data_IF_453024080860
#
_entry.id   IF_453024080860
#
_cell.length_a   1.000
_cell.length_b   1.000
_cell.length_c   1.000
_cell.angle_alpha   90.00
_cell.angle_beta   90.00
_cell.angle_gamma   90.00
#
_symmetry.space_group_name_H-M   'P 1'
#
loop_
_entity.id
_entity.type
_entity.pdbx_description
1 polymer ?
#
# COMPACT_ATOMS: atom_id res chain seq x y z
N UNK A 1 19.93 14.62 -7.37
CA UNK A 1 18.27 14.27 -7.55
C UNK A 1 17.87 13.49 -8.35
N UNK A 2 18.09 12.15 -7.65
CA UNK A 2 16.97 11.34 -9.22
C UNK A 2 15.65 11.87 -9.41
N UNK A 3 15.19 12.22 -11.03
CA UNK A 3 13.66 12.43 -10.76
C UNK A 3 12.73 11.36 -10.08
N UNK A 4 11.47 11.44 -10.04
CA UNK A 4 10.14 10.76 -9.44
C UNK A 4 10.69 9.73 -10.87
N UNK A 5 10.31 10.55 -12.19
CA UNK A 5 10.13 9.35 -13.15
C UNK A 5 11.48 8.56 -13.40
N UNK A 6 12.43 8.93 -13.13
CA UNK A 6 13.44 7.53 -12.76
C UNK A 6 13.19 6.79 -11.41
N UNK A 7 12.70 6.90 -10.62
CA UNK A 7 12.34 5.75 -9.24
C UNK A 7 11.21 5.15 -9.63
N UNK A 8 10.16 5.35 -10.45
CA UNK A 8 9.34 4.41 -10.90
C UNK A 8 10.15 3.95 -12.10
N UNK A 9 11.04 4.34 -12.65
CA UNK A 9 11.61 2.88 -13.89
C UNK A 9 12.45 2.40 -13.33
N UNK A 10 13.19 2.59 -11.70
CA UNK A 10 14.26 1.42 -11.35
C UNK A 10 13.00 0.63 -10.38
N UNK A 11 12.18 1.29 -9.95
CA UNK A 11 10.97 0.08 -9.53
C UNK A 11 10.43 -0.67 -10.13
N UNK A 12 10.19 -0.52 -11.22
CA UNK A 12 9.17 -0.91 -11.98
C UNK A 12 10.07 -2.64 -12.71
N UNK A 13 11.64 -2.12 -12.70
CA UNK A 13 12.51 -3.10 -12.74
C UNK A 13 12.79 -4.21 -11.74
N UNK A 14 12.47 -3.77 -10.38
CA UNK A 14 12.43 -4.97 -9.49
C UNK A 14 11.14 -5.72 -9.33
N UNK A 15 11.08 -7.22 -9.47
CA UNK A 15 9.92 -7.68 -9.31
C UNK A 15 9.58 -7.87 -8.33
N UNK A 16 9.77 -7.23 -6.94
CA UNK A 16 9.27 -7.28 -5.44
C UNK A 16 8.54 -6.54 -5.49
N UNK A 17 8.45 -5.46 -6.43
CA UNK A 17 7.46 -4.58 -6.13
C UNK A 17 6.38 -4.77 -7.33
N UNK A 18 5.18 -4.04 -7.03
CA UNK A 18 3.83 -4.08 -7.49
C UNK A 18 4.08 -3.29 -8.64
N UNK A 19 3.20 -3.38 -9.91
CA UNK A 19 3.32 -2.33 -11.05
C UNK A 19 2.17 -1.79 -10.10
N UNK A 20 1.34 -2.05 -10.04
CA UNK A 20 0.10 -1.86 -9.29
C UNK A 20 0.20 -0.27 -8.41
N UNK A 21 0.96 -0.06 -7.75
CA UNK A 21 1.60 0.96 -7.04
C UNK A 21 1.40 2.64 -7.65
N UNK A 22 2.16 2.24 -9.02
CA UNK A 22 1.51 3.29 -10.29
C UNK A 22 0.68 3.29 -10.77
N UNK A 23 -0.55 2.30 -10.88
CA UNK A 23 -1.55 2.88 -11.55
C UNK A 23 -2.52 3.80 -11.51
N UNK A 24 -3.49 4.39 -12.59
CA UNK A 24 -3.64 5.50 -12.46
C UNK A 24 -5.60 5.07 -12.20
N UNK A 25 -6.31 6.21 -11.86
CA UNK A 25 -7.65 5.50 -11.19
C UNK A 25 -8.38 4.53 -12.46
N UNK A 26 -7.95 4.93 -13.75
CA UNK A 26 -8.59 4.19 -14.69
C UNK A 26 -7.84 2.80 -14.26
N UNK A 27 -7.03 2.21 -14.46
CA UNK A 27 -6.45 1.03 -14.69
C UNK A 27 -6.91 0.43 -13.24
N UNK A 28 -7.39 0.92 -11.76
CA UNK A 28 -7.59 0.29 -11.60
C UNK A 28 -9.83 0.19 -10.95
N UNK A 29 -9.62 0.70 -11.85
CA UNK A 29 -11.51 0.64 -12.20
C UNK A 29 -11.02 -0.29 -13.73
N UNK A 30 -10.41 -0.35 -14.30
CA UNK A 30 -10.36 -1.96 -15.26
C UNK A 30 -10.27 -2.85 -14.56
N UNK A 31 -9.11 -3.06 -13.39
CA UNK A 31 -9.15 -4.43 -12.24
C UNK A 31 -9.97 -4.30 -11.76
N UNK A 32 -10.93 -3.52 -11.45
CA UNK A 32 -12.01 -4.09 -10.15
C UNK A 32 -13.35 -4.36 -11.41
N UNK A 33 -13.11 -3.88 -12.39
CA UNK A 33 -13.98 -4.85 -13.39
C UNK A 33 -14.01 -5.92 -13.84
N UNK A 34 -12.09 -6.47 -14.26
CA UNK A 34 -11.72 -8.04 -14.43
C UNK A 34 -12.00 -8.87 -13.38
N UNK A 35 -12.01 -8.41 -12.40
CA UNK A 35 -12.24 -9.06 -11.21
C UNK A 35 -13.76 -9.38 -10.96
N UNK A 36 -14.59 -8.79 -12.14
CA UNK A 36 -16.05 -9.38 -11.65
C UNK A 36 -17.09 -8.01 -11.04
N UNK A 37 -16.69 -6.97 -10.44
CA UNK A 37 -17.13 -6.19 -9.99
C UNK A 37 -17.28 -4.81 -10.46
N UNK A 38 -17.91 -5.02 -12.21
CA UNK A 38 -18.04 -3.46 -12.89
C UNK A 38 -19.06 -2.82 -12.14
N UNK A 39 -19.90 -3.01 -11.34
CA UNK A 39 -20.68 -2.16 -10.47
C UNK A 39 -19.80 -0.96 -9.74
N UNK A 40 -18.98 -1.54 -8.98
CA UNK A 40 -18.03 -0.80 -8.25
C UNK A 40 -17.05 0.36 -9.18
N UNK A 41 -17.18 0.26 -10.42
CA UNK A 41 -16.14 1.07 -11.55
C UNK A 41 -16.60 2.75 -11.18
N UNK A 42 -17.71 3.25 -11.02
CA UNK A 42 -17.90 4.65 -10.85
C UNK A 42 -17.50 4.72 -9.28
N UNK A 43 -17.79 3.83 -8.52
CA UNK A 43 -17.42 4.23 -7.01
C UNK A 43 -15.26 4.26 -7.01
N UNK A 44 -14.88 3.59 -7.87
CA UNK A 44 -13.78 4.01 -7.81
C UNK A 44 -13.20 5.15 -8.61
N UNK A 45 -13.78 5.75 -9.63
CA UNK A 45 -13.56 6.71 -10.34
C UNK A 45 -13.60 7.71 -9.65
N UNK A 46 -15.26 8.09 -9.10
CA UNK A 46 -15.23 9.21 -8.50
C UNK A 46 -15.03 9.33 -6.94
N UNK A 47 -14.31 8.52 -6.29
CA UNK A 47 -13.39 8.61 -5.00
C UNK A 47 -11.53 8.97 -5.42
N UNK A 48 -11.64 8.78 -6.77
CA UNK A 48 -10.32 8.95 -7.39
C UNK A 48 -9.41 8.07 -7.40
N UNK A 49 -9.59 6.89 -6.64
CA UNK A 49 -8.79 5.64 -6.43
C UNK A 49 -7.99 5.12 -7.03
N UNK A 50 -6.12 5.79 -7.09
CA UNK A 50 -4.81 5.08 -7.38
C UNK A 50 -4.69 3.93 -7.28
N UNK A 51 -3.20 3.64 -7.53
CA UNK A 51 -2.57 2.69 -7.16
C UNK A 51 -2.04 2.65 -5.50
N UNK A 52 -1.26 4.55 -5.52
CA UNK A 52 -1.29 4.23 -4.01
C UNK A 52 -2.21 4.52 -2.83
N UNK A 53 -3.63 5.00 -3.72
CA UNK A 53 -4.41 4.83 -2.64
C UNK A 53 -4.92 3.14 -2.16
N UNK A 54 -5.04 2.35 -3.04
CA UNK A 54 -5.26 1.26 -2.62
C UNK A 54 -3.74 0.44 -1.64
N UNK A 55 -2.46 1.01 -1.62
CA UNK A 55 -1.63 0.55 -0.67
C UNK A 55 -2.44 1.12 0.72
N UNK A 56 -3.32 2.08 0.79
CA UNK A 56 -3.74 2.30 2.21
C UNK A 56 -5.72 1.61 2.36
N UNK A 57 -6.31 1.31 1.85
CA UNK A 57 -7.40 0.79 1.25
C UNK A 57 -7.29 -0.50 2.23
N UNK A 58 -8.22 0.05 3.78
CA UNK A 58 -8.41 -1.37 4.11
C UNK A 58 -10.48 -1.96 4.33
N UNK A 59 -10.29 -3.23 4.51
CA UNK A 59 -11.69 -3.45 4.59
C UNK A 59 -12.68 -2.68 5.42
N UNK A 60 -12.31 -2.02 6.46
CA UNK A 60 -12.96 -0.59 7.06
C UNK A 60 -13.49 0.55 6.47
N UNK A 61 -12.87 0.82 4.82
CA UNK A 61 -12.82 1.81 4.34
C UNK A 61 -13.67 1.94 3.29
N UNK A 62 -13.87 0.54 2.89
CA UNK A 62 -14.91 0.32 1.73
C UNK A 62 -16.57 0.80 1.87
N UNK A 63 -17.12 0.58 2.99
CA UNK A 63 -18.25 1.67 3.26
C UNK A 63 -18.60 2.82 2.79
N UNK A 64 -16.98 3.85 3.46
CA UNK A 64 -16.87 5.11 2.91
C UNK A 64 -16.83 5.54 1.08
N UNK A 65 -16.79 4.30 0.42
CA UNK A 65 -16.46 4.47 -0.76
C UNK A 65 -17.71 4.13 -1.95
N UNK A 66 -18.63 3.24 -1.09
CA UNK A 66 -19.80 2.86 -1.87
C UNK A 66 -19.86 1.36 -1.96
N UNK A 67 -18.71 0.73 -1.26
CA UNK A 67 -18.80 -0.84 -1.01
C UNK A 67 -19.10 -1.37 -0.20
N UNK A 68 -20.34 -1.57 0.13
CA UNK A 68 -21.34 -1.82 1.41
C UNK A 68 -21.19 -3.26 1.80
N UNK A 69 -21.60 -4.17 0.54
CA UNK A 69 -21.54 -5.80 0.28
C UNK A 69 -20.48 -6.20 1.32
N UNK A 70 -20.63 -7.50 2.08
CA UNK A 70 -19.39 -7.42 3.02
C UNK A 70 -19.05 -8.71 2.46
N UNK A 71 -19.32 -9.78 1.89
CA UNK A 71 -18.53 -10.75 0.83
C UNK A 71 -17.97 -9.88 -0.15
N UNK A 72 -18.67 -8.81 -1.03
CA UNK A 72 -17.41 -8.32 -1.97
C UNK A 72 -16.71 -7.57 -1.42
N UNK A 73 -16.70 -6.81 -0.03
CA UNK A 73 -14.86 -6.42 0.45
C UNK A 73 -14.30 -7.48 0.90
N UNK A 74 -14.73 -8.72 1.40
CA UNK A 74 -13.97 -9.44 1.50
C UNK A 74 -12.81 -10.21 0.66
N UNK A 75 -13.87 -10.40 -0.51
CA UNK A 75 -12.80 -10.83 -2.19
C UNK A 75 -11.94 -9.85 -2.10
N UNK A 76 -12.75 -8.48 -2.67
CA UNK A 76 -11.69 -7.52 -3.03
C UNK A 76 -10.19 -6.85 -2.13
N UNK A 77 -10.72 -7.30 -0.95
CA UNK A 77 -9.52 -6.99 0.15
C UNK A 77 -8.36 -8.05 -0.12
N UNK A 78 -9.41 -9.35 -0.63
CA UNK A 78 -8.01 -10.02 -0.67
C UNK A 78 -7.08 -10.25 -1.97
N UNK A 79 -7.92 -10.02 -2.93
CA UNK A 79 -7.32 -9.35 -4.10
C UNK A 79 -6.45 -8.21 -3.56
N UNK A 80 -6.57 -7.34 -3.24
CA UNK A 80 -5.56 -6.04 -3.37
C UNK A 80 -4.50 -6.75 -2.58
N UNK A 81 -3.97 -7.37 -1.26
CA UNK A 81 -3.12 -8.03 -1.13
C UNK A 81 -2.09 -8.99 -1.89
N UNK A 82 -3.04 -9.96 -2.80
CA UNK A 82 -2.35 -10.24 -3.92
C UNK A 82 -2.21 -9.63 -4.87
N UNK A 83 -2.40 -8.45 -4.98
CA UNK A 83 -2.14 -7.26 -6.51
C UNK A 83 -0.84 -6.99 -5.75
N UNK A 84 -0.41 -6.17 -4.78
CA UNK A 84 0.30 -5.97 -3.98
C UNK A 84 1.49 -6.22 -3.48
N UNK A 85 1.28 -7.73 -3.08
CA UNK A 85 2.42 -8.79 -2.46
C UNK A 85 2.27 -8.71 -1.23
N UNK A 86 1.35 -8.22 -0.33
CA UNK A 86 1.42 -7.75 1.19
C UNK A 86 1.12 -9.18 2.06
N UNK A 87 1.72 -9.07 2.73
CA UNK A 87 1.08 -10.53 4.09
C UNK A 87 -0.66 -10.36 4.47
N UNK A 88 -0.98 -11.48 4.59
CA UNK A 88 -2.16 -11.56 5.20
C UNK A 88 -2.35 -11.57 6.41
N UNK A 89 -3.05 -10.12 7.38
CA UNK A 89 -3.31 -10.00 8.37
C UNK A 89 -3.39 -11.16 9.64
N UNK A 90 -2.20 -12.03 10.12
CA UNK A 90 -2.42 -13.42 11.03
C UNK A 90 -2.47 -12.41 12.37
N UNK A 91 -3.46 -13.32 13.76
CA UNK A 91 -3.62 -12.89 14.47
C UNK A 91 -2.81 -13.07 15.34
N UNK A 92 -2.10 -13.98 14.81
CA UNK A 92 -0.70 -14.74 15.44
C UNK A 92 0.64 -13.95 15.06
N UNK A 93 0.89 -12.69 14.56
CA UNK A 93 1.72 -12.00 14.44
C UNK A 93 2.52 -11.60 15.68
N UNK A 94 4.03 -12.27 16.09
CA UNK A 94 4.55 -11.79 17.33
C UNK A 94 4.28 -10.25 17.36
N UNK A 95 4.18 -9.60 18.61
CA UNK A 95 4.44 -8.02 18.50
C UNK A 95 6.00 -7.94 18.50
N UNK A 96 6.98 -8.70 18.94
CA UNK A 96 8.38 -8.17 18.18
C UNK A 96 9.23 -8.22 17.06
N UNK A 97 7.75 -8.35 16.01
CA UNK A 97 8.18 -7.98 14.66
C UNK A 97 7.28 -6.85 14.39
N UNK A 98 7.80 -6.35 12.64
CA UNK A 98 7.63 -5.44 12.83
C UNK A 98 5.78 -5.72 11.74
N UNK A 99 4.90 -4.38 11.98
CA UNK A 99 3.71 -4.64 11.70
C UNK A 99 3.21 -5.30 10.57
N UNK A 100 4.30 -4.68 9.62
CA UNK A 100 4.09 -4.98 8.05
C UNK A 100 5.57 -5.54 7.71
N UNK A 101 5.82 -6.41 6.88
CA UNK A 101 6.74 -6.95 6.00
C UNK A 101 7.59 -5.37 5.18
N UNK A 102 8.37 -5.23 4.99
CA UNK A 102 9.85 -4.19 4.48
C UNK A 102 9.12 -3.72 3.35
N UNK A 103 8.23 -4.38 2.12
CA UNK A 103 7.17 -3.83 0.95
C UNK A 103 6.61 -3.42 1.35
N UNK A 104 5.65 -4.13 2.72
CA UNK A 104 4.79 -3.01 3.17
C UNK A 104 4.60 -2.49 3.81
N UNK A 105 5.93 -1.89 4.27
CA UNK A 105 6.65 -0.67 5.23
C UNK A 105 6.35 0.35 3.51
N UNK A 106 7.46 -0.30 3.05
CA UNK A 106 7.49 0.96 1.66
C UNK A 106 6.20 1.13 0.77
N UNK A 107 5.41 0.41 1.08
CA UNK A 107 4.40 0.27 0.00
C UNK A 107 3.25 1.72 1.08
N UNK A 108 3.56 1.50 2.30
CA UNK A 108 2.83 2.40 3.69
C UNK A 108 3.37 3.91 3.40
N UNK A 109 4.87 3.79 2.96
CA UNK A 109 5.40 5.18 2.86
C UNK A 109 5.03 5.94 1.63
N UNK A 110 4.93 5.13 0.48
CA UNK A 110 4.92 5.27 -1.07
C UNK A 110 3.06 5.57 -1.22
N UNK A 111 2.49 4.85 -0.47
CA UNK A 111 1.09 5.51 -0.28
C UNK A 111 0.75 7.29 -0.21
N UNK A 112 1.59 8.03 0.35
CA UNK A 112 1.62 9.19 0.86
C UNK A 112 2.33 10.18 -0.53
N UNK A 113 2.53 11.09 -0.80
CA UNK A 113 3.11 12.18 -1.96
C UNK A 113 3.95 13.21 -0.75
N UNK A 114 4.69 13.26 -1.71
CA UNK A 114 6.12 14.55 -1.09
C UNK A 114 7.17 13.61 -2.02
N UNK A 115 8.49 15.27 -2.29
CA UNK A 115 9.29 15.18 -2.87
C UNK A 115 10.22 13.61 -2.58
N UNK A 116 10.39 13.71 -1.02
CA UNK A 116 11.49 12.85 -0.80
C UNK A 116 11.21 10.95 -1.29
N UNK A 117 9.74 10.92 -0.54
CA UNK A 117 9.06 9.88 -1.26
C UNK A 117 8.78 9.86 -2.37
N UNK A 118 8.81 10.46 -3.36
CA UNK A 118 8.25 10.48 -4.67
C UNK A 118 9.73 10.06 -5.43
N UNK A 119 10.85 10.64 -4.53
CA UNK A 119 12.48 10.47 -5.28
C UNK A 119 13.30 8.86 -4.60
N UNK A 120 12.82 8.50 -3.33
CA UNK A 120 12.86 6.85 -2.63
C UNK A 120 12.73 6.06 -3.18
N UNK A 121 13.76 4.92 -3.66
CA UNK A 121 13.94 4.12 -4.51
C UNK A 121 13.21 2.89 -3.72
N UNK A 122 12.85 1.76 -3.77
CA UNK A 122 12.96 0.74 -2.49
C UNK A 122 14.04 0.29 -2.03
N UNK A 123 15.51 0.14 -2.88
CA UNK A 123 16.32 -0.31 -2.54
C UNK A 123 16.83 0.66 -1.29
N UNK A 124 16.98 2.06 -1.31
CA UNK A 124 17.05 3.07 -0.86
C UNK A 124 16.43 2.91 -0.03
N UNK A 125 15.08 2.83 0.54
CA UNK A 125 14.70 2.48 1.47
C UNK A 125 15.64 1.79 3.14
N UNK A 126 15.85 0.31 1.94
CA UNK A 126 16.48 -0.58 2.63
C UNK A 126 17.86 0.00 3.65
N UNK A 127 18.48 0.87 2.62
CA UNK A 127 19.88 1.31 2.76
C UNK A 127 20.00 2.10 3.63
N UNK A 128 18.73 2.94 4.04
CA UNK A 128 18.46 4.21 5.11
C UNK A 128 18.01 3.51 6.31
N UNK A 129 17.23 2.37 6.24
CA UNK A 129 16.81 1.54 7.29
C UNK A 129 17.35 0.10 7.36
N UNK A 130 18.44 0.12 7.69
CA UNK A 130 19.00 -1.59 7.39
C UNK A 130 18.39 -2.27 8.52
N UNK A 131 17.84 -1.90 9.41
CA UNK A 131 17.33 -2.88 10.56
C UNK A 131 16.36 -1.88 11.06
N UNK A 132 15.05 -1.75 10.92
CA UNK A 132 13.74 -1.30 11.82
C UNK A 132 13.34 -2.11 12.38
N UNK A 133 14.38 -1.97 13.82
CA UNK A 133 14.06 -2.62 14.84
C UNK A 133 12.76 -2.34 15.36
N UNK A 134 11.84 -2.49 15.24
CA UNK A 134 10.70 -1.79 15.54
C UNK A 134 10.49 -2.14 17.06
N UNK A 135 10.20 -1.10 17.45
CA UNK A 135 10.37 -0.54 18.83
C UNK A 135 8.96 -0.22 19.18
N UNK A 136 7.60 -1.11 20.18
CA UNK A 136 6.74 -0.58 20.08
C UNK A 136 6.94 1.05 20.58
N UNK A 137 5.79 2.07 20.62
CA UNK A 137 6.15 3.23 21.34
C UNK A 137 6.61 2.78 22.56
N UNK A 138 7.12 3.64 23.60
CA UNK A 138 7.65 3.64 25.06
C UNK A 138 6.67 4.14 25.42
N UNK A 139 5.82 4.67 24.98
CA UNK A 139 4.41 5.62 25.62
C UNK A 139 3.16 4.92 25.41
N UNK A 140 2.17 4.82 25.95
CA UNK A 140 0.69 4.62 25.56
C UNK A 140 -0.04 5.04 24.40
N UNK A 141 1.51 6.39 23.73
CA UNK A 141 0.38 7.39 23.22
C UNK A 141 0.64 7.07 21.63
N UNK A 142 0.73 5.64 21.58
CA UNK A 142 0.93 5.19 19.89
C UNK A 142 1.31 6.12 18.53
N UNK A 143 2.57 6.96 19.24
CA UNK A 143 3.18 8.10 18.09
C UNK A 143 4.67 7.14 18.31
N UNK A 144 4.79 6.94 17.00
CA UNK A 144 5.88 6.23 16.06
C UNK A 144 7.10 7.60 15.68
N UNK A 145 8.17 7.78 16.74
CA UNK A 145 9.00 8.92 16.48
C UNK A 145 9.88 8.59 15.77
N UNK A 146 10.68 9.02 14.48
CA UNK A 146 12.21 8.79 14.26
C UNK A 146 13.06 9.48 15.40
N UNK A 147 13.97 8.48 15.67
CA UNK A 147 15.54 8.61 16.49
C UNK A 147 16.24 9.58 15.54
N UNK A 148 16.72 10.69 16.17
CA UNK A 148 17.95 11.02 16.04
C UNK A 148 18.92 10.71 15.59
#
# INVERSE_FOLDING_TARGET
MASAQATIVEDLKDKRIPSALYWTTEHVADWIEELGFPQYKACILTNLINGRKLCRLHASAFPKIGITDFEHIKIISKNIRDLLFLEEPYWNRSIAVPPKNNLGMYLEMKSHTGKQIDTTTFRQMYHNNPDPKWQPPLSNQCLILPRD
#
